data_IF_380791228157
#
_entry.id   IF_380791228157
#
_cell.length_a   1.000
_cell.length_b   1.000
_cell.length_c   1.000
_cell.angle_alpha   90.00
_cell.angle_beta   90.00
_cell.angle_gamma   90.00
#
_symmetry.space_group_name_H-M   'P 1'
#
loop_
_entity.id
_entity.type
_entity.pdbx_description
1 polymer ?
#
# COMPACT_ATOMS: atom_id res chain seq x y z
N UNK A 1 25.01 21.53 11.79
CA UNK A 1 24.91 22.36 10.63
C UNK A 1 24.00 22.40 9.99
N UNK A 2 22.57 22.76 10.07
CA UNK A 2 21.22 23.10 9.26
C UNK A 2 21.82 23.60 7.88
N UNK A 3 22.04 23.00 6.81
CA UNK A 3 22.02 23.39 5.66
C UNK A 3 20.36 23.65 5.19
N UNK A 4 20.72 25.30 4.70
CA UNK A 4 19.42 25.79 4.37
C UNK A 4 18.93 25.42 2.81
N UNK A 5 18.23 25.31 2.40
CA UNK A 5 18.02 24.34 0.96
C UNK A 5 17.53 25.64 0.46
N UNK A 6 18.15 25.68 -0.92
CA UNK A 6 17.66 26.66 -1.98
C UNK A 6 16.50 26.57 -2.17
N UNK A 7 15.71 27.57 -2.76
CA UNK A 7 14.44 27.96 -3.45
C UNK A 7 14.07 26.66 -4.73
N UNK A 8 15.74 26.97 -5.34
CA UNK A 8 15.55 25.79 -6.70
C UNK A 8 15.35 24.14 -5.92
N UNK A 9 16.38 23.78 -5.61
CA UNK A 9 16.45 22.79 -4.94
C UNK A 9 14.62 21.81 -4.11
N UNK A 10 14.45 22.84 -3.50
CA UNK A 10 12.86 22.91 -3.42
C UNK A 10 11.59 22.61 -4.05
N UNK A 11 11.92 23.44 -5.33
CA UNK A 11 10.89 23.62 -6.54
C UNK A 11 10.98 22.07 -7.16
N UNK A 12 11.75 22.18 -7.34
CA UNK A 12 12.71 20.46 -7.92
C UNK A 12 12.19 19.48 -7.15
N UNK A 13 12.63 19.34 -5.80
CA UNK A 13 11.62 18.26 -5.12
C UNK A 13 10.25 18.14 -5.40
N UNK A 14 9.59 18.97 -5.29
CA UNK A 14 8.39 19.16 -5.56
C UNK A 14 7.53 18.95 -7.07
N UNK A 15 8.21 19.02 -7.68
CA UNK A 15 8.22 18.81 -9.01
C UNK A 15 7.91 17.47 -9.44
N UNK A 16 9.69 16.51 -8.59
CA UNK A 16 9.74 15.40 -8.67
C UNK A 16 8.64 14.56 -7.72
N UNK A 17 8.16 15.27 -6.85
CA UNK A 17 6.93 14.49 -5.99
C UNK A 17 5.85 14.49 -6.99
N UNK A 18 5.66 15.62 -7.36
CA UNK A 18 4.10 15.43 -8.41
C UNK A 18 4.32 14.47 -9.75
N UNK A 19 5.40 14.37 -10.22
CA UNK A 19 5.82 13.40 -11.00
C UNK A 19 5.87 11.66 -11.00
N UNK A 20 5.89 11.72 -9.14
CA UNK A 20 6.11 10.54 -8.93
C UNK A 20 4.44 9.73 -8.50
N UNK A 21 3.70 10.46 -8.82
CA UNK A 21 2.41 11.04 -8.55
C UNK A 21 2.10 9.51 -9.55
N UNK A 22 2.48 10.39 -10.89
CA UNK A 22 1.83 9.37 -12.18
C UNK A 22 2.97 8.07 -12.08
N UNK A 23 3.66 7.56 -11.61
CA UNK A 23 4.08 6.48 -11.05
C UNK A 23 3.40 5.17 -10.76
N UNK A 24 3.06 6.27 -9.53
CA UNK A 24 2.01 5.46 -8.34
C UNK A 24 0.55 5.18 -9.13
N UNK A 25 -0.04 5.61 -10.00
CA UNK A 25 -0.94 5.40 -10.78
C UNK A 25 -0.91 4.18 -11.77
N UNK A 26 0.55 4.35 -12.65
CA UNK A 26 0.69 3.38 -13.71
C UNK A 26 0.13 1.88 -13.00
N UNK A 27 -0.98 1.52 -13.21
CA UNK A 27 -1.28 -0.23 -12.70
C UNK A 27 -2.27 -0.95 -13.85
N UNK A 28 -1.99 -2.12 -14.10
CA UNK A 28 -3.35 -2.67 -14.91
C UNK A 28 -4.58 -2.40 -14.74
N UNK A 29 -5.14 -2.76 -15.95
CA UNK A 29 -6.65 -2.63 -15.61
C UNK A 29 -7.37 -3.48 -14.54
N UNK A 30 -8.17 -3.12 -13.61
CA UNK A 30 -8.40 -3.35 -12.58
C UNK A 30 -9.70 -4.75 -12.69
N UNK A 31 -10.40 -5.30 -12.36
CA UNK A 31 -11.27 -6.08 -12.54
C UNK A 31 -12.57 -4.80 -11.92
N UNK A 32 -13.44 -5.29 -12.66
CA UNK A 32 -15.06 -4.50 -11.65
C UNK A 32 -14.88 -4.60 -10.34
N UNK A 33 -15.57 -3.89 -9.79
CA UNK A 33 -15.60 -3.73 -8.33
C UNK A 33 -14.05 -3.48 -7.37
N UNK A 34 -13.21 -4.20 -7.81
CA UNK A 34 -11.62 -3.18 -7.52
C UNK A 34 -11.35 -2.24 -7.33
N UNK A 35 -11.33 -1.39 -6.81
CA UNK A 35 -10.13 0.05 -7.03
C UNK A 35 -8.75 0.27 -6.52
N UNK A 36 -7.69 1.31 -6.88
CA UNK A 36 -6.74 1.49 -6.50
C UNK A 36 -6.50 1.05 -4.88
N UNK A 37 -7.41 1.85 -3.91
CA UNK A 37 -7.58 1.87 -2.63
C UNK A 37 -8.10 0.43 -1.81
N UNK A 38 -8.49 -0.50 -2.30
CA UNK A 38 -8.65 -1.84 -1.85
C UNK A 38 -7.42 -2.68 -2.19
N UNK A 39 -6.66 -2.66 -3.23
CA UNK A 39 -5.63 -2.96 -3.63
C UNK A 39 -4.61 -3.11 -2.68
N UNK A 40 -4.50 -1.80 -2.32
CA UNK A 40 -3.38 -1.12 -1.29
C UNK A 40 -3.82 -2.03 0.26
N UNK A 41 -5.04 -1.90 0.40
CA UNK A 41 -5.48 -2.86 1.42
C UNK A 41 -5.06 -4.48 1.50
N UNK A 42 -5.31 -4.83 0.36
CA UNK A 42 -5.06 -6.33 0.32
C UNK A 42 -3.32 -5.98 0.51
N UNK A 43 -2.69 -5.65 -0.01
CA UNK A 43 -0.90 -5.20 0.24
C UNK A 43 -0.82 -4.92 1.53
N UNK A 44 -1.66 -4.32 2.20
CA UNK A 44 -0.76 -3.91 3.19
C UNK A 44 -1.69 -4.79 4.71
N UNK A 45 -2.20 -5.56 4.24
CA UNK A 45 -2.65 -7.36 4.98
C UNK A 45 -1.59 -8.41 4.68
N UNK A 46 -1.13 -8.45 3.25
CA UNK A 46 0.38 -8.94 3.32
C UNK A 46 1.24 -8.44 4.08
N UNK A 47 1.61 -7.05 3.87
CA UNK A 47 2.90 -6.55 4.47
C UNK A 47 2.82 -7.16 6.23
N UNK A 48 1.54 -6.50 6.75
CA UNK A 48 1.45 -6.76 8.22
C UNK A 48 1.15 -7.85 8.58
N UNK A 49 1.20 -9.05 8.00
CA UNK A 49 0.97 -10.19 8.27
C UNK A 49 2.05 -10.85 8.68
N UNK A 50 3.31 -10.35 7.55
CA UNK A 50 4.57 -10.70 8.24
C UNK A 50 5.19 -10.32 9.50
N UNK A 51 4.53 -9.55 10.31
CA UNK A 51 5.53 -8.98 11.33
C UNK A 51 4.80 -9.80 12.78
N UNK A 52 3.75 -10.76 13.08
CA UNK A 52 3.49 -11.44 14.18
C UNK A 52 1.45 -12.27 13.91
N UNK A 53 1.02 -10.85 13.45
CA UNK A 53 -0.60 -11.43 13.17
C UNK A 53 -1.25 -11.01 12.44
N UNK A 54 -2.22 -11.60 12.08
CA UNK A 54 -3.45 -10.84 11.44
C UNK A 54 -3.37 -9.20 11.36
N UNK A 55 -3.73 -8.38 10.81
CA UNK A 55 -3.82 -7.23 11.22
C UNK A 55 -5.47 -6.65 11.67
N UNK A 56 -5.15 -5.73 12.30
CA UNK A 56 -6.63 -5.05 12.25
C UNK A 56 -7.03 -3.95 11.40
N UNK A 57 -7.84 -3.13 11.57
CA UNK A 57 -8.58 -2.00 10.76
C UNK A 57 -7.81 -0.91 10.73
N UNK A 58 -7.41 -0.27 12.17
CA UNK A 58 -7.06 0.93 13.03
C UNK A 58 -4.92 0.60 12.27
N UNK A 59 -4.62 -1.03 12.14
CA UNK A 59 -3.14 -0.72 11.76
C UNK A 59 -3.04 -0.42 9.82
N UNK A 60 -4.06 -1.01 9.32
CA UNK A 60 -4.44 -0.70 8.12
C UNK A 60 -4.72 0.71 7.84
N UNK A 61 -5.47 1.50 8.26
CA UNK A 61 -5.79 2.82 8.33
C UNK A 61 -4.18 3.85 8.61
N UNK A 62 -3.72 3.36 9.90
CA UNK A 62 -1.99 3.62 9.98
C UNK A 62 -1.24 4.26 8.38
N UNK A 63 -1.58 2.79 7.74
CA UNK A 63 -0.48 3.10 6.93
C UNK A 63 -0.94 3.48 5.73
N UNK A 64 -2.16 3.51 5.15
CA UNK A 64 -3.22 4.10 4.31
C UNK A 64 -2.92 5.24 4.77
N UNK A 65 -2.84 6.08 5.72
CA UNK A 65 -3.36 7.76 6.35
C UNK A 65 -4.28 8.53 6.07
N UNK A 66 -5.25 6.97 6.00
CA UNK A 66 -6.90 7.63 5.69
C UNK A 66 -7.75 7.47 6.72
N UNK A 67 -9.01 7.99 6.84
CA UNK A 67 -9.54 8.02 7.74
C UNK A 67 -10.01 6.66 8.60
N UNK A 68 -10.37 6.36 9.85
CA UNK A 68 -11.42 4.87 9.90
C UNK A 68 -12.01 4.72 9.09
N UNK A 69 -13.17 5.47 9.41
CA UNK A 69 -14.50 5.57 8.38
C UNK A 69 -14.06 4.82 6.97
N UNK A 70 -13.05 5.84 6.12
CA UNK A 70 -12.27 5.57 4.94
C UNK A 70 -12.01 4.40 4.77
N UNK A 71 -11.44 3.18 5.43
CA UNK A 71 -10.80 2.62 5.82
C UNK A 71 -11.99 1.51 5.87
N UNK A 72 -12.69 1.37 6.94
CA UNK A 72 -13.80 0.44 6.85
C UNK A 72 -14.54 0.76 5.87
N UNK A 73 -14.89 1.38 4.55
CA UNK A 73 -15.64 1.35 3.60
C UNK A 73 -14.70 0.70 2.98
N UNK A 74 -13.39 0.67 2.73
CA UNK A 74 -12.42 0.01 1.47
C UNK A 74 -12.78 -1.78 2.01
N UNK A 75 -12.50 -2.17 3.23
CA UNK A 75 -12.61 -3.11 3.77
C UNK A 75 -14.05 -4.07 3.56
N UNK A 76 -14.86 -2.95 3.59
CA UNK A 76 -16.54 -3.69 3.84
C UNK A 76 -16.72 -3.89 2.25
N UNK A 77 -16.30 -2.83 1.58
CA UNK A 77 -16.28 -3.03 -0.09
C UNK A 77 -15.60 -4.40 -0.41
N UNK A 78 -14.56 -5.10 -0.17
CA UNK A 78 -13.10 -5.80 -0.13
C UNK A 78 -14.24 -6.82 0.24
N UNK A 79 -14.94 -7.24 2.07
CA UNK A 79 -16.05 -8.25 2.03
C UNK A 79 -17.02 -8.72 1.70
N UNK A 80 -17.55 -7.82 0.35
CA UNK A 80 -19.04 -7.82 0.11
C UNK A 80 -18.98 -8.69 -1.10
N UNK A 81 -17.26 -8.68 -1.90
CA UNK A 81 -16.79 -9.54 -3.07
C UNK A 81 -15.94 -10.77 -2.56
N UNK A 82 -16.38 -11.01 -1.21
CA UNK A 82 -15.53 -12.64 -0.28
C UNK A 82 -14.07 -12.55 -0.92
N UNK A 83 -12.82 -11.11 -0.96
CA UNK A 83 -11.84 -10.67 -1.26
C UNK A 83 -10.77 -10.94 0.36
N UNK A 84 -11.63 -10.49 0.97
CA UNK A 84 -11.13 -10.70 2.44
C UNK A 84 -12.46 -11.32 3.75
N UNK A 85 -11.99 -11.38 4.63
CA UNK A 85 -12.87 -12.16 5.89
C UNK A 85 -11.97 -11.31 6.99
N UNK A 86 -13.05 -11.45 7.89
CA UNK A 86 -12.91 -11.19 9.44
C UNK A 86 -12.41 -12.09 10.58
N UNK A 87 -11.55 -12.40 10.88
CA UNK A 87 -11.48 -13.24 12.58
C UNK A 87 -11.33 -12.51 13.60
N UNK A 88 -11.71 -13.07 14.50
CA UNK A 88 -11.78 -13.05 16.06
C UNK A 88 -10.43 -13.22 15.95
N UNK A 89 -9.26 -12.19 17.15
CA UNK A 89 -8.45 -12.62 17.92
C UNK A 89 -8.74 -13.60 19.15
N UNK A 90 -7.36 -14.37 18.94
CA UNK A 90 -7.30 -15.70 20.04
C UNK A 90 -7.91 -15.42 21.34
N UNK A 91 -7.04 -14.20 21.65
CA UNK A 91 -7.16 -13.90 23.32
C UNK A 91 -8.35 -12.80 23.45
N UNK A 92 -8.71 -11.89 22.60
CA UNK A 92 -9.81 -10.55 22.88
C UNK A 92 -10.66 -11.10 21.66
N UNK A 93 -11.97 -11.24 22.12
CA UNK A 93 -12.81 -11.72 20.76
C UNK A 93 -13.32 -10.51 20.58
N UNK A 94 -13.11 -9.43 21.07
CA UNK A 94 -13.62 -7.51 20.95
C UNK A 94 -12.79 -7.01 19.52
N UNK A 95 -11.61 -8.31 19.42
CA UNK A 95 -10.95 -7.43 18.58
C UNK A 95 -11.17 -8.45 16.99
N UNK A 96 -11.30 -7.76 15.90
CA UNK A 96 -11.46 -8.31 14.59
C UNK A 96 -10.01 -8.05 13.71
N UNK A 97 -9.28 -8.94 13.67
CA UNK A 97 -8.69 -9.13 12.36
C UNK A 97 -9.22 -9.44 10.92
N UNK A 98 -8.27 -9.07 10.20
CA UNK A 98 -8.78 -9.33 8.29
C UNK A 98 -7.43 -9.94 7.92
N UNK A 99 -7.93 -11.12 7.16
CA UNK A 99 -7.20 -11.72 6.26
C UNK A 99 -7.54 -12.03 4.59
N UNK A 100 -7.00 -12.38 4.23
CA UNK A 100 -7.40 -12.82 2.21
C UNK A 100 -8.10 -13.78 2.47
N UNK A 101 -8.82 -14.14 1.70
CA UNK A 101 -9.62 -15.31 1.11
C UNK A 101 -8.58 -15.74 0.16
N UNK A 102 -8.83 -16.81 -0.11
CA UNK A 102 -8.38 -17.53 -1.30
C UNK A 102 -8.54 -16.71 -2.74
N UNK A 103 -9.67 -16.54 -2.87
CA UNK A 103 -9.79 -14.85 -3.98
C UNK A 103 -9.10 -14.07 -4.00
N UNK A 104 -8.70 -13.55 -2.60
CA UNK A 104 -7.76 -12.55 -2.24
C UNK A 104 -7.03 -12.63 -2.79
N UNK A 105 -6.06 -13.99 -2.05
CA UNK A 105 -4.64 -14.44 -2.64
C UNK A 105 -4.08 -14.08 -3.85
N UNK A 106 -5.14 -14.80 -4.61
CA UNK A 106 -5.13 -14.79 -6.11
C UNK A 106 -4.82 -13.60 -6.75
N UNK A 107 -5.77 -12.80 -6.27
CA UNK A 107 -6.07 -11.09 -6.55
C UNK A 107 -5.02 -10.31 -6.37
N UNK A 108 -4.10 -10.21 -5.67
CA UNK A 108 -2.96 -9.75 -4.81
C UNK A 108 -1.89 -10.05 -5.36
N UNK A 109 -1.96 -12.15 -5.94
CA UNK A 109 -0.84 -12.75 -6.71
C UNK A 109 -0.41 -11.60 -8.36
N UNK A 110 -1.92 -11.55 -8.67
CA UNK A 110 -2.14 -10.98 -9.97
C UNK A 110 -1.75 -9.75 -10.20
N UNK A 111 -2.54 -9.05 -9.37
CA UNK A 111 -2.49 -7.81 -9.90
C UNK A 111 -1.15 -6.89 -8.85
N UNK A 112 -0.91 -7.37 -7.70
CA UNK A 112 0.19 -6.53 -6.84
C UNK A 112 1.97 -7.56 -6.96
N UNK A 113 1.62 -8.92 -7.10
CA UNK A 113 2.93 -9.46 -7.08
C UNK A 113 3.96 -9.48 -8.53
N UNK A 114 2.87 -9.86 -9.48
CA UNK A 114 3.35 -9.87 -11.16
C UNK A 114 3.44 -8.55 -11.75
N UNK A 115 2.53 -7.82 -11.37
CA UNK A 115 3.35 -5.95 -11.93
C UNK A 115 4.39 -5.87 -10.96
N UNK A 116 4.26 -5.96 -9.57
CA UNK A 116 5.60 -5.15 -9.28
C UNK A 116 6.74 -5.99 -10.13
N UNK A 117 6.78 -7.52 -9.97
CA UNK A 117 8.23 -8.17 -10.66
C UNK A 117 8.08 -7.65 -12.04
N UNK A 118 7.27 -7.47 -12.97
CA UNK A 118 7.20 -7.09 -14.36
C UNK A 118 7.90 -5.50 -14.04
N UNK A 119 7.44 -4.90 -13.02
CA UNK A 119 7.96 -3.43 -13.09
C UNK A 119 9.41 -3.37 -12.83
N UNK A 120 9.48 -4.07 -11.75
CA UNK A 120 11.24 -4.01 -11.63
C UNK A 120 12.09 -4.81 -12.72
N UNK A 121 11.31 -5.42 -13.41
CA UNK A 121 11.85 -5.70 -14.85
C UNK A 121 12.21 -4.51 -15.70
N UNK A 122 11.37 -3.47 -15.65
CA UNK A 122 11.33 -2.82 -16.83
C UNK A 122 12.45 -1.46 -16.02
N UNK A 123 12.51 -1.22 -14.84
CA UNK A 123 13.33 -0.23 -14.00
C UNK A 123 14.82 -0.91 -14.56
N UNK A 124 15.47 -0.65 -15.10
CA UNK A 124 17.37 -0.99 -15.17
C UNK A 124 18.05 0.03 -14.64
N UNK A 125 18.06 1.54 -14.72
CA UNK A 125 19.01 2.28 -14.46
C UNK A 125 18.89 2.96 -13.16
N UNK A 126 18.32 2.08 -12.18
CA UNK A 126 17.98 2.67 -10.83
C UNK A 126 18.27 1.48 -9.91
N UNK A 127 19.02 2.20 -8.88
CA UNK A 127 19.69 0.81 -7.41
C UNK A 127 18.85 0.94 -6.81
N UNK A 128 18.61 -0.16 -6.02
CA UNK A 128 18.42 -0.62 -4.79
C UNK A 128 18.68 0.78 -3.90
N UNK A 129 20.16 1.35 -3.68
CA UNK A 129 20.84 1.96 -2.75
C UNK A 129 19.69 3.27 -3.42
N UNK A 130 19.52 3.71 -4.49
CA UNK A 130 18.72 4.60 -5.46
C UNK A 130 17.38 5.11 -4.59
N UNK A 131 16.73 3.75 -4.33
CA UNK A 131 15.59 3.69 -3.92
C UNK A 131 15.59 3.80 -2.72
N UNK A 132 16.08 3.20 -1.93
CA UNK A 132 16.50 3.51 -0.48
C UNK A 132 16.61 4.81 -0.10
N UNK A 133 17.18 5.39 -0.52
CA UNK A 133 17.71 7.12 -0.35
C UNK A 133 16.55 7.67 -0.50
N UNK A 134 15.84 7.80 -1.55
CA UNK A 134 14.74 8.15 -2.36
C UNK A 134 13.73 7.92 -0.91
N UNK A 135 13.55 6.94 -0.79
CA UNK A 135 12.63 6.45 0.19
C UNK A 135 12.45 7.57 1.58
N UNK A 136 14.00 7.47 1.99
CA UNK A 136 14.60 7.76 3.36
C UNK A 136 14.14 9.23 3.36
N UNK A 137 14.36 9.93 1.76
CA UNK A 137 14.11 11.38 1.78
C UNK A 137 12.94 11.76 1.95
N UNK A 138 12.04 11.04 1.21
CA UNK A 138 10.82 11.19 1.55
C UNK A 138 9.98 11.24 2.91
N UNK A 139 10.22 10.27 3.38
CA UNK A 139 9.95 10.07 5.31
C UNK A 139 10.47 11.47 6.02
N UNK A 140 11.07 12.14 5.58
CA UNK A 140 11.35 13.48 6.34
C UNK A 140 10.72 15.04 5.73
N UNK A 141 10.00 14.52 4.58
CA UNK A 141 9.43 15.96 4.53
C UNK A 141 8.06 15.54 5.52
#
# INVERSE_FOLDING_TARGET
MTHKLSIEAIKTLLIACHEAKRVVELQPPLPEGLTPGNLKVLDYIEYLKRTAQPPKVSDIADLLQVTRPGTTRLVSELQAINVIEKISDKQDKRIVRLRMTDTGRKIHAYYIEQYHSWLAAQITDISEADINTTAATIAKL
#
